data_IF_739915791106
#
_entry.id   IF_739915791106
#
_cell.length_a   1.000
_cell.length_b   1.000
_cell.length_c   1.000
_cell.angle_alpha   90.00
_cell.angle_beta   90.00
_cell.angle_gamma   90.00
#
_symmetry.space_group_name_H-M   'P 1'
#
loop_
_entity.id
_entity.type
_entity.pdbx_description
1 polymer ?
#
# COMPACT_ATOMS: atom_id res chain seq x y z
N UNK A 1 -1.80 7.21 19.22
CA UNK A 1 -3.62 7.83 19.85
C UNK A 1 -3.84 6.66 20.82
N UNK A 2 -4.20 5.53 20.42
CA UNK A 2 -4.80 4.26 21.15
C UNK A 2 -3.96 3.57 22.25
N UNK A 3 -2.81 4.34 21.87
CA UNK A 3 -1.55 3.64 22.89
C UNK A 3 -1.60 3.97 24.16
N UNK A 4 -1.88 5.44 24.21
CA UNK A 4 -1.77 6.91 25.47
C UNK A 4 -3.07 6.80 25.78
N UNK A 5 -4.30 6.62 25.07
CA UNK A 5 -5.68 6.29 25.79
C UNK A 5 -5.89 5.54 27.04
N UNK A 6 -4.61 4.85 26.20
CA UNK A 6 -4.49 2.98 27.40
C UNK A 6 -3.63 3.37 28.27
N UNK A 7 -3.24 4.57 28.57
CA UNK A 7 -2.09 4.83 29.05
C UNK A 7 -0.45 4.10 29.11
N UNK A 8 -0.37 3.85 27.76
CA UNK A 8 0.90 3.15 27.58
C UNK A 8 1.92 3.92 27.11
N UNK A 9 3.16 3.99 27.31
CA UNK A 9 4.31 4.82 26.74
C UNK A 9 4.21 4.45 25.34
N UNK A 10 4.85 4.96 24.28
CA UNK A 10 5.37 5.26 22.57
C UNK A 10 6.52 5.21 22.78
N UNK A 11 6.92 4.40 21.68
CA UNK A 11 8.21 4.81 20.89
C UNK A 11 7.84 4.65 19.47
N UNK A 12 8.37 5.49 18.98
CA UNK A 12 7.85 5.72 17.50
C UNK A 12 9.59 5.64 16.37
N UNK A 13 9.28 4.46 15.54
CA UNK A 13 10.54 3.91 14.48
C UNK A 13 10.10 5.10 13.69
N UNK A 14 10.67 6.22 13.29
CA UNK A 14 10.03 7.09 12.32
C UNK A 14 10.72 6.00 10.83
N UNK A 15 9.82 6.31 9.60
CA UNK A 15 10.23 5.74 8.25
C UNK A 15 11.44 6.73 7.80
N UNK A 16 12.12 5.94 6.98
CA UNK A 16 13.33 6.97 6.74
C UNK A 16 13.37 7.62 5.58
N UNK A 17 12.04 6.83 4.65
CA UNK A 17 11.35 8.31 3.24
C UNK A 17 10.78 9.32 3.74
N UNK A 18 10.51 9.39 4.77
CA UNK A 18 9.36 10.79 5.93
C UNK A 18 9.61 11.01 7.03
N UNK A 19 11.39 10.94 6.77
CA UNK A 19 11.82 11.69 8.11
C UNK A 19 11.38 12.99 8.84
N UNK A 20 11.59 13.86 7.82
CA UNK A 20 10.88 15.25 8.39
C UNK A 20 9.92 15.78 8.93
N UNK A 21 8.52 14.58 8.46
CA UNK A 21 7.24 15.10 8.89
C UNK A 21 7.23 14.00 9.97
N UNK A 22 7.84 13.03 10.42
CA UNK A 22 7.82 12.35 11.32
C UNK A 22 8.62 12.63 12.54
N UNK A 23 9.70 13.40 11.78
CA UNK A 23 10.11 14.60 13.05
C UNK A 23 9.76 15.60 13.76
N UNK A 24 8.97 16.36 12.87
CA UNK A 24 8.37 17.71 13.09
C UNK A 24 6.60 17.47 14.15
N UNK A 25 6.41 15.85 13.52
CA UNK A 25 5.10 15.28 14.30
C UNK A 25 5.49 14.85 15.30
N UNK A 26 6.55 14.59 15.74
CA UNK A 26 7.29 14.02 16.95
C UNK A 26 7.67 15.48 17.99
N UNK A 27 7.83 16.90 17.32
CA UNK A 27 8.27 17.71 18.24
C UNK A 27 7.09 18.38 18.50
N UNK A 28 6.20 18.70 17.89
CA UNK A 28 4.64 18.72 18.22
C UNK A 28 3.72 17.93 19.15
N UNK A 29 4.22 16.91 19.52
CA UNK A 29 3.64 15.71 20.32
C UNK A 29 4.72 15.96 21.94
N UNK A 30 5.98 16.05 21.87
CA UNK A 30 6.89 16.59 22.55
C UNK A 30 6.76 18.06 23.59
N UNK A 31 6.34 18.54 22.52
CA UNK A 31 5.76 20.12 23.25
C UNK A 31 4.60 20.25 23.63
N UNK A 32 3.30 19.10 23.22
CA UNK A 32 2.34 19.06 24.02
C UNK A 32 2.23 18.38 25.05
N UNK A 33 2.85 17.41 25.06
CA UNK A 33 3.03 16.80 26.15
C UNK A 33 4.03 17.98 27.68
N UNK A 34 5.17 18.68 27.28
CA UNK A 34 5.59 19.87 28.11
C UNK A 34 4.49 20.86 28.47
N UNK A 35 3.46 21.27 27.70
CA UNK A 35 2.60 22.28 28.13
C UNK A 35 1.79 21.43 29.12
N UNK A 36 1.69 20.00 29.22
CA UNK A 36 0.84 19.74 30.30
C UNK A 36 1.35 19.25 31.39
N UNK A 37 2.64 19.29 31.36
CA UNK A 37 3.46 19.02 32.21
C UNK A 37 4.03 17.39 32.72
N UNK A 38 3.29 16.49 31.39
CA UNK A 38 3.34 15.11 31.55
C UNK A 38 5.22 14.80 31.16
N UNK A 39 5.23 13.45 32.03
CA UNK A 39 6.90 13.15 32.24
C UNK A 39 6.94 12.72 30.81
N UNK A 40 8.05 13.22 30.32
CA UNK A 40 9.17 12.91 28.75
C UNK A 40 9.24 11.37 28.38
N UNK A 41 9.20 10.52 29.43
CA UNK A 41 9.20 9.27 28.91
C UNK A 41 7.56 8.80 28.56
N UNK A 42 6.99 9.10 28.59
CA UNK A 42 5.74 8.85 27.45
C UNK A 42 5.72 8.52 25.77
N UNK A 43 6.68 9.49 25.66
CA UNK A 43 7.02 8.84 24.10
C UNK A 43 8.14 9.49 23.80
N UNK A 44 8.52 8.13 22.89
CA UNK A 44 9.96 8.80 22.05
C UNK A 44 10.17 8.38 20.69
N UNK A 45 10.81 8.91 20.65
CA UNK A 45 10.63 8.71 18.74
C UNK A 45 12.05 8.79 18.38
N UNK A 46 12.42 8.07 17.47
CA UNK A 46 13.60 7.79 16.75
C UNK A 46 13.81 7.38 14.84
N UNK A 47 14.84 7.79 14.83
CA UNK A 47 14.96 7.63 13.55
C UNK A 47 15.99 6.86 12.74
N UNK A 48 16.01 6.04 11.93
CA UNK A 48 17.24 5.07 11.77
C UNK A 48 16.88 4.65 10.12
N UNK A 49 18.01 4.67 9.30
CA UNK A 49 18.18 4.49 8.11
C UNK A 49 17.78 2.84 7.75
N UNK A 50 17.78 1.84 8.33
CA UNK A 50 18.06 0.37 7.95
C UNK A 50 16.68 -0.10 8.93
N UNK A 51 16.95 -1.76 9.08
CA UNK A 51 16.06 -2.12 10.00
C UNK A 51 16.28 -2.60 11.16
N UNK A 52 17.80 -2.62 11.52
CA UNK A 52 18.49 -2.80 13.26
C UNK A 52 17.43 -2.23 13.91
N UNK A 53 17.38 -0.84 14.07
CA UNK A 53 16.55 -0.51 14.97
C UNK A 53 14.97 -1.10 15.03
N UNK A 54 14.40 -1.03 14.46
CA UNK A 54 13.42 -1.98 14.48
C UNK A 54 13.21 -3.04 15.00
N UNK A 55 14.00 -3.98 14.90
CA UNK A 55 14.38 -5.18 15.21
C UNK A 55 14.84 -5.18 16.72
N UNK A 56 15.57 -4.68 16.59
CA UNK A 56 16.12 -4.79 18.31
C UNK A 56 14.67 -3.94 19.18
N UNK A 57 14.32 -2.88 18.93
CA UNK A 57 12.81 -2.60 19.81
C UNK A 57 11.69 -3.33 19.83
N UNK A 58 11.73 -4.44 18.64
CA UNK A 58 10.83 -5.23 18.83
C UNK A 58 11.23 -6.74 19.71
N UNK A 59 12.79 -6.93 19.87
CA UNK A 59 13.42 -8.32 20.37
C UNK A 59 13.40 -7.89 22.26
N UNK A 60 13.70 -6.03 22.38
CA UNK A 60 13.46 -5.75 23.66
C UNK A 60 12.20 -5.98 24.90
N UNK A 61 13.15 -6.78 25.65
CA UNK A 61 11.87 -7.45 26.68
C UNK A 61 11.13 -6.21 27.49
N UNK A 62 11.23 -4.63 27.45
CA UNK A 62 10.28 -3.94 27.77
C UNK A 62 9.53 -3.61 27.60
N UNK A 63 9.36 -3.79 25.61
CA UNK A 63 8.77 -3.77 24.62
C UNK A 63 7.39 -4.79 24.79
N UNK A 64 6.46 -4.46 25.28
CA UNK A 64 4.63 -5.40 25.49
C UNK A 64 3.98 -5.51 24.39
N UNK A 65 4.14 -4.63 23.34
CA UNK A 65 3.03 -4.70 21.91
C UNK A 65 4.02 -3.75 20.95
N UNK A 66 3.56 -4.31 19.48
CA UNK A 66 4.02 -3.29 18.14
C UNK A 66 3.11 -3.32 17.72
N UNK A 67 2.54 -2.39 16.93
CA UNK A 67 2.28 -1.30 15.89
C UNK A 67 3.21 -1.14 14.55
N UNK A 68 2.85 -1.97 13.29
CA UNK A 68 3.51 -1.80 12.31
C UNK A 68 3.25 -1.62 11.12
N UNK A 69 3.17 -0.61 9.96
CA UNK A 69 2.43 -0.38 8.49
C UNK A 69 3.68 -0.51 7.71
N UNK A 70 3.64 -1.16 6.58
CA UNK A 70 4.71 -1.31 5.45
C UNK A 70 4.19 -2.62 5.22
N UNK A 71 5.49 -2.87 4.10
CA UNK A 71 5.39 -4.07 3.27
C UNK A 71 5.09 -5.11 4.01
N UNK A 72 4.51 -6.59 3.19
CA UNK A 72 4.31 -7.65 3.67
C UNK A 72 5.80 -8.34 4.43
N UNK A 73 6.60 -8.31 3.40
CA UNK A 73 7.61 -9.01 4.02
C UNK A 73 8.34 -8.45 5.38
N UNK A 74 7.92 -6.88 5.12
CA UNK A 74 8.93 -6.21 6.37
C UNK A 74 8.12 -6.06 7.73
N UNK A 75 6.32 -6.49 7.30
CA UNK A 75 5.15 -7.16 8.54
C UNK A 75 5.97 -8.02 9.43
N UNK A 76 6.09 -9.69 8.26
CA UNK A 76 6.11 -10.43 8.28
C UNK A 76 7.71 -10.84 9.32
N UNK A 77 8.31 -10.54 8.52
CA UNK A 77 9.96 -10.09 9.35
C UNK A 77 9.88 -9.93 10.67
N UNK A 78 9.38 -8.86 11.20
CA UNK A 78 8.89 -8.29 12.96
C UNK A 78 8.16 -9.34 13.29
N UNK A 79 7.00 -9.62 12.93
CA UNK A 79 6.12 -10.53 13.48
C UNK A 79 6.64 -11.82 14.09
N UNK A 80 7.98 -12.55 13.16
CA UNK A 80 8.69 -13.56 13.69
C UNK A 80 9.47 -13.16 14.72
N UNK A 81 9.78 -11.83 14.62
CA UNK A 81 10.86 -11.52 15.68
C UNK A 81 10.20 -11.42 17.00
N UNK A 82 8.62 -11.06 16.92
CA UNK A 82 7.57 -10.70 18.72
C UNK A 82 7.45 -12.11 18.90
N UNK A 83 7.03 -13.60 17.89
CA UNK A 83 6.31 -14.69 18.10
C UNK A 83 7.87 -15.19 18.74
N UNK A 84 8.79 -15.02 18.97
CA UNK A 84 9.49 -16.34 18.72
C UNK A 84 10.27 -15.46 20.08
N UNK A 85 10.27 -14.50 20.62
CA UNK A 85 10.42 -14.05 22.02
C UNK A 85 10.79 -14.94 22.99
N UNK A 86 11.16 -15.15 24.06
CA UNK A 86 10.87 -15.75 25.57
C UNK A 86 9.58 -15.49 25.52
N UNK A 87 8.82 -14.10 25.91
CA UNK A 87 7.67 -13.61 26.33
C UNK A 87 7.32 -13.31 25.18
N UNK A 88 6.07 -13.99 24.08
CA UNK A 88 5.90 -13.06 22.94
C UNK A 88 5.16 -11.94 23.37
N UNK A 89 5.07 -11.31 22.06
CA UNK A 89 3.74 -9.67 22.38
C UNK A 89 3.05 -9.90 21.50
N UNK A 90 2.20 -9.10 21.79
CA UNK A 90 0.79 -8.71 20.43
C UNK A 90 1.81 -7.82 19.37
N UNK A 91 1.44 -8.10 18.16
CA UNK A 91 1.61 -7.61 16.92
C UNK A 91 0.89 -7.13 16.12
N UNK A 92 0.19 -5.81 15.69
CA UNK A 92 -0.57 -5.85 14.98
C UNK A 92 -0.05 -5.07 13.96
N UNK A 93 -0.32 -5.27 13.09
CA UNK A 93 0.34 -5.62 11.17
C UNK A 93 -0.97 -4.91 10.20
N UNK A 94 -0.75 -3.67 9.58
CA UNK A 94 -1.17 -3.22 7.95
C UNK A 94 -0.06 -3.76 7.46
N UNK A 95 -0.38 -4.69 6.54
CA UNK A 95 0.41 -5.34 5.38
C UNK A 95 -0.51 -4.66 4.21
N UNK A 96 0.82 -4.98 3.32
CA UNK A 96 0.15 -4.71 1.50
C UNK A 96 -1.47 -5.61 1.26
N UNK A 97 -2.40 -4.91 0.13
CA UNK A 97 -3.79 -5.14 0.34
C UNK A 97 -3.71 -5.36 -0.97
N UNK A 98 -4.72 -5.90 -1.48
CA UNK A 98 -5.28 -5.86 -2.77
C UNK A 98 -6.87 -4.87 -3.10
N UNK A 99 -7.43 -4.61 -1.84
CA UNK A 99 -8.74 -4.20 -2.20
C UNK A 99 -9.37 -4.75 -3.50
N UNK A 100 -10.01 -5.74 -3.61
CA UNK A 100 -10.96 -6.39 -5.13
C UNK A 100 -12.65 -5.62 -5.03
N UNK A 101 -12.20 -4.68 -6.14
CA UNK A 101 -13.96 -3.92 -6.45
C UNK A 101 -14.81 -5.25 -7.17
N UNK A 102 -15.80 -5.23 -6.70
CA UNK A 102 -16.73 -6.12 -7.86
C UNK A 102 -18.03 -5.22 -8.21
N UNK A 103 -17.64 -5.27 -9.92
CA UNK A 103 -19.14 -4.28 -10.58
C UNK A 103 -20.10 -5.33 -10.55
N UNK A 104 -21.21 -5.17 -9.93
CA UNK A 104 -22.45 -5.87 -10.44
C UNK A 104 -23.16 -5.50 -11.76
N UNK A 105 -23.95 -6.45 -12.32
CA UNK A 105 -24.46 -6.71 -13.58
C UNK A 105 -25.33 -5.60 -13.77
N UNK A 106 -25.80 -4.80 -13.04
CA UNK A 106 -27.04 -3.94 -13.06
C UNK A 106 -26.31 -2.38 -12.32
N UNK A 107 -25.43 -1.92 -12.47
CA UNK A 107 -24.94 -0.87 -12.13
C UNK A 107 -24.90 0.06 -12.93
N UNK A 108 -25.95 1.02 -12.32
CA UNK A 108 -26.43 2.49 -13.03
C UNK A 108 -25.07 3.19 -13.00
N UNK A 109 -24.48 3.85 -13.78
CA UNK A 109 -23.57 4.69 -14.47
C UNK A 109 -22.27 4.50 -14.58
N UNK A 110 -22.07 3.02 -15.46
CA UNK A 110 -20.69 2.56 -14.93
C UNK A 110 -19.48 3.65 -15.46
N UNK A 111 -19.71 4.49 -16.52
CA UNK A 111 -18.57 5.16 -16.46
C UNK A 111 -18.36 6.31 -15.60
N UNK A 112 -19.13 6.41 -14.83
CA UNK A 112 -18.94 7.57 -13.36
C UNK A 112 -17.73 6.93 -12.20
N UNK A 113 -18.24 5.93 -12.19
CA UNK A 113 -17.60 4.50 -11.36
C UNK A 113 -16.36 4.47 -11.53
N UNK A 114 -16.17 4.03 -13.45
CA UNK A 114 -14.73 3.36 -13.74
C UNK A 114 -14.04 5.24 -13.68
N UNK A 115 -14.21 5.72 -14.16
CA UNK A 115 -13.41 7.14 -13.25
C UNK A 115 -12.83 7.41 -12.28
N UNK A 116 -13.85 7.25 -10.98
CA UNK A 116 -13.59 7.21 -9.84
C UNK A 116 -12.78 6.15 -9.48
N UNK A 117 -12.69 5.23 -9.97
CA UNK A 117 -11.97 3.96 -9.55
C UNK A 117 -10.54 4.12 -10.19
N UNK A 118 -10.27 4.73 -11.13
CA UNK A 118 -9.12 4.65 -11.86
C UNK A 118 -8.70 6.18 -11.33
N UNK A 119 -9.09 7.29 -10.93
CA UNK A 119 -8.30 8.48 -9.95
C UNK A 119 -8.25 7.92 -8.56
N UNK A 120 -8.75 7.28 -8.27
CA UNK A 120 -8.68 6.58 -6.70
C UNK A 120 -7.12 5.86 -6.99
N UNK A 121 -6.81 5.02 -8.11
CA UNK A 121 -5.81 4.28 -8.76
C UNK A 121 -4.34 4.90 -8.83
N UNK A 122 -4.77 6.03 -9.49
CA UNK A 122 -3.79 6.95 -9.93
C UNK A 122 -3.30 8.45 -8.78
N UNK A 123 -3.58 8.39 -7.63
CA UNK A 123 -3.88 9.27 -6.93
C UNK A 123 -2.51 9.00 -6.02
N UNK A 124 -1.39 10.25 -5.58
CA UNK A 124 -0.34 10.21 -5.34
C UNK A 124 0.39 8.72 -5.66
N UNK A 125 0.31 8.54 -7.37
CA UNK A 125 1.18 7.32 -7.77
C UNK A 125 0.59 6.20 -7.38
N UNK A 126 -0.50 6.08 -6.73
CA UNK A 126 -1.33 4.64 -6.58
C UNK A 126 -0.19 4.26 -5.04
N UNK A 127 0.00 5.08 -4.41
CA UNK A 127 0.70 4.73 -3.27
C UNK A 127 -0.04 4.82 -1.96
N UNK A 128 -1.38 4.26 -1.79
CA UNK A 128 -2.19 4.14 -1.00
C UNK A 128 -2.58 2.92 -0.74
N UNK A 129 -2.57 2.30 0.56
CA UNK A 129 -2.86 1.06 1.13
C UNK A 129 -4.26 0.27 0.67
N UNK A 130 -5.54 1.40 0.68
CA UNK A 130 -6.65 1.75 0.07
C UNK A 130 -7.07 1.48 -1.91
N UNK A 131 -6.14 1.93 -2.33
CA UNK A 131 -5.85 1.43 -3.62
C UNK A 131 -6.64 0.28 -4.49
N UNK A 132 -7.53 0.20 -5.37
CA UNK A 132 -8.11 -0.57 -5.71
C UNK A 132 -7.21 -1.28 -6.79
N UNK A 133 -6.62 -2.88 -6.22
CA UNK A 133 -5.86 -3.37 -6.76
C UNK A 133 -6.33 -4.46 -8.01
N UNK A 134 -7.48 -5.05 -7.80
CA UNK A 134 -8.48 -6.27 -8.46
C UNK A 134 -9.60 -5.38 -8.82
N UNK A 135 -9.94 -5.19 -9.90
CA UNK A 135 -11.46 -5.05 -10.20
C UNK A 135 -12.00 -6.08 -10.95
N UNK A 136 -12.99 -6.49 -10.58
CA UNK A 136 -14.08 -8.01 -10.82
C UNK A 136 -15.37 -7.08 -11.81
N UNK A 137 -15.25 -7.44 -13.56
CA UNK A 137 -16.28 -6.94 -14.20
C UNK A 137 -17.27 -8.24 -14.47
N UNK A 138 -18.33 -8.02 -14.98
CA UNK A 138 -19.41 -8.60 -15.53
C UNK A 138 -18.82 -9.39 -17.08
N UNK A 139 -18.48 -9.57 -17.95
CA UNK A 139 -18.52 -10.06 -19.14
C UNK A 139 -18.93 -9.25 -20.18
N UNK A 140 -20.08 -8.91 -19.95
CA UNK A 140 -21.08 -7.92 -20.68
C UNK A 140 -20.81 -6.93 -20.63
N UNK A 141 -19.95 -6.18 -19.50
CA UNK A 141 -19.93 -4.88 -19.66
C UNK A 141 -17.88 -4.72 -19.62
N UNK A 142 -17.26 -5.65 -20.11
CA UNK A 142 -16.04 -5.68 -20.63
C UNK A 142 -15.24 -5.01 -21.17
N UNK A 143 -15.84 -4.25 -22.64
CA UNK A 143 -15.35 -3.91 -23.90
C UNK A 143 -15.62 -2.13 -22.83
N UNK A 144 -16.96 -2.15 -22.57
CA UNK A 144 -16.63 -0.58 -22.39
C UNK A 144 -16.03 -0.35 -21.08
N UNK A 145 -16.04 -1.08 -20.24
CA UNK A 145 -14.74 -1.14 -19.00
C UNK A 145 -13.63 -0.40 -19.21
N UNK A 146 -12.78 -1.93 -20.10
CA UNK A 146 -11.82 -1.74 -21.06
C UNK A 146 -11.50 0.00 -21.51
N UNK A 147 -12.14 0.37 -22.69
CA UNK A 147 -12.70 1.35 -23.17
C UNK A 147 -12.15 2.62 -22.08
N UNK A 148 -13.71 2.62 -21.45
CA UNK A 148 -13.77 3.79 -20.28
C UNK A 148 -12.13 4.13 -19.55
N UNK A 149 -11.70 2.86 -18.68
CA UNK A 149 -10.29 2.86 -18.09
C UNK A 149 -9.21 3.20 -18.63
N UNK A 150 -9.06 3.00 -19.96
CA UNK A 150 -8.05 3.30 -21.06
C UNK A 150 -8.21 4.65 -21.38
N UNK A 151 -9.14 5.21 -21.69
CA UNK A 151 -9.38 6.81 -21.84
C UNK A 151 -9.15 7.51 -20.92
N UNK A 152 -9.23 7.01 -19.43
CA UNK A 152 -9.81 7.92 -18.12
C UNK A 152 -7.92 7.81 -18.03
N UNK A 153 -7.06 6.19 -17.88
CA UNK A 153 -5.59 6.23 -17.41
C UNK A 153 -4.63 6.99 -18.44
N UNK A 154 -5.25 7.31 -19.77
CA UNK A 154 -4.23 8.46 -20.93
C UNK A 154 -4.97 10.11 -20.56
N UNK A 155 -6.06 10.22 -19.62
CA UNK A 155 -5.90 11.57 -19.56
C UNK A 155 -5.34 11.91 -17.97
N UNK A 156 -5.18 11.02 -16.64
CA UNK A 156 -4.72 11.29 -15.50
C UNK A 156 -3.18 11.71 -15.76
N UNK A 157 -2.73 12.70 -14.71
CA UNK A 157 -0.73 12.68 -15.06
C UNK A 157 -0.67 11.73 -13.42
N UNK A 158 0.33 11.27 -13.66
CA UNK A 158 1.06 10.97 -12.23
C UNK A 158 2.05 11.76 -12.05
N UNK A 159 2.67 11.08 -10.57
CA UNK A 159 2.94 12.16 -9.53
C UNK A 159 4.62 11.18 -9.09
N UNK A 160 5.61 11.51 -9.22
CA UNK A 160 6.50 10.93 -8.74
C UNK A 160 6.67 10.00 -7.25
N UNK A 161 7.02 9.03 -7.36
CA UNK A 161 7.13 8.15 -6.42
C UNK A 161 7.84 8.47 -5.59
N UNK A 162 7.28 8.47 -3.75
CA UNK A 162 8.01 8.70 -2.75
C UNK A 162 9.63 8.48 -2.32
N UNK A 163 10.19 7.37 -3.56
CA UNK A 163 11.61 7.10 -2.72
C UNK A 163 12.04 5.79 -4.20
N UNK A 164 13.29 6.09 -4.70
CA UNK A 164 13.26 5.62 -5.94
C UNK A 164 13.86 3.84 -4.85
N UNK A 165 13.76 3.66 -4.67
CA UNK A 165 13.41 2.06 -4.24
C UNK A 165 12.09 1.68 -4.69
N UNK A 166 11.08 2.62 -4.29
CA UNK A 166 9.51 1.82 -4.26
C UNK A 166 9.13 1.75 -5.56
N UNK A 167 10.17 2.85 -6.46
CA UNK A 167 9.60 3.18 -7.81
C UNK A 167 9.97 1.57 -8.78
N UNK A 168 11.48 1.19 -8.32
CA UNK A 168 12.10 -0.22 -8.27
C UNK A 168 11.22 -0.77 -8.25
N UNK A 169 10.96 -1.33 -6.69
CA UNK A 169 10.03 -2.62 -6.70
C UNK A 169 8.54 -2.68 -7.36
N UNK A 170 7.73 -1.02 -7.60
CA UNK A 170 6.73 -1.15 -8.64
C UNK A 170 7.01 -1.96 -10.20
N UNK A 171 8.22 -1.33 -10.48
CA UNK A 171 8.69 -1.68 -11.81
C UNK A 171 9.15 -3.17 -11.79
N UNK A 172 9.81 -3.78 -11.43
CA UNK A 172 10.15 -5.09 -10.56
C UNK A 172 8.65 -6.24 -10.99
N UNK A 173 8.02 -5.76 -10.41
CA UNK A 173 6.22 -6.37 -10.25
C UNK A 173 5.01 -6.03 -11.60
N UNK A 174 5.99 -4.62 -12.46
CA UNK A 174 4.74 -4.98 -13.54
C UNK A 174 6.01 -6.08 -14.35
N UNK A 175 7.15 -6.05 -14.41
CA UNK A 175 7.54 -7.02 -15.43
C UNK A 175 7.63 -8.35 -15.29
N UNK A 176 7.10 -8.44 -13.86
CA UNK A 176 6.97 -9.89 -13.55
C UNK A 176 5.31 -10.52 -14.06
N UNK A 177 4.50 -9.44 -13.78
CA UNK A 177 3.16 -9.73 -14.77
C UNK A 177 3.53 -9.75 -16.06
N UNK A 178 4.30 -8.32 -16.71
CA UNK A 178 4.46 -9.19 -18.24
C UNK A 178 5.19 -10.18 -18.75
N UNK A 179 5.87 -11.17 -17.51
CA UNK A 179 6.48 -12.30 -18.05
C UNK A 179 5.33 -13.38 -17.83
N UNK A 180 4.45 -13.48 -17.64
CA UNK A 180 3.28 -14.49 -17.41
C UNK A 180 2.90 -14.47 -18.57
N UNK A 181 2.97 -13.77 -19.89
CA UNK A 181 2.64 -13.41 -21.39
C UNK A 181 1.15 -13.63 -21.26
N UNK A 182 0.53 -13.10 -20.71
CA UNK A 182 -1.48 -13.66 -19.88
C UNK A 182 -1.83 -12.05 -20.38
N UNK A 183 -3.48 -12.41 -20.58
CA UNK A 183 -3.75 -10.78 -20.77
C UNK A 183 -3.32 -10.04 -21.63
N UNK A 184 -3.92 -8.62 -22.01
CA UNK A 184 -3.77 -7.50 -22.44
C UNK A 184 -3.55 -6.49 -21.13
N UNK A 185 -2.25 -5.88 -21.99
CA UNK A 185 -1.88 -4.44 -21.04
C UNK A 185 -2.28 -3.40 -21.81
N UNK A 186 -2.60 -2.40 -21.16
CA UNK A 186 -3.16 -0.98 -21.07
C UNK A 186 -1.99 0.11 -20.50
N UNK A 187 -1.56 0.28 -20.69
CA UNK A 187 -0.31 0.76 -19.85
C UNK A 187 0.34 2.14 -20.80
N UNK A 188 0.33 3.45 -19.82
CA UNK A 188 1.15 4.58 -20.30
C UNK A 188 2.25 4.96 -19.50
N UNK A 189 3.25 5.60 -19.59
CA UNK A 189 4.52 5.98 -18.66
C UNK A 189 4.09 7.14 -19.03
N UNK A 190 4.73 8.00 -18.02
CA UNK A 190 4.58 9.22 -17.56
C UNK A 190 6.09 10.39 -18.34
N UNK A 191 5.95 10.85 -18.85
CA UNK A 191 7.39 11.23 -19.61
C UNK A 191 8.01 12.07 -18.59
N UNK A 192 7.17 12.96 -17.80
CA UNK A 192 8.32 13.39 -16.65
C UNK A 192 8.91 12.86 -15.64
N UNK A 193 8.10 12.02 -15.10
CA UNK A 193 8.44 10.86 -13.54
C UNK A 193 8.87 9.71 -14.41
N UNK A 194 8.68 9.36 -15.70
CA UNK A 194 8.95 8.19 -15.88
C UNK A 194 8.11 6.81 -15.05
N UNK A 195 6.93 6.93 -14.61
CA UNK A 195 6.12 6.07 -13.94
C UNK A 195 5.36 5.80 -14.97
N UNK A 196 5.34 4.14 -15.19
CA UNK A 196 4.19 3.73 -15.65
C UNK A 196 2.66 3.46 -15.02
N UNK A 197 1.54 3.88 -15.62
CA UNK A 197 0.49 3.62 -15.20
C UNK A 197 -0.39 2.86 -16.20
N UNK A 198 -2.02 2.48 -15.56
CA UNK A 198 -2.55 1.44 -16.36
C UNK A 198 -3.00 0.28 -15.62
N UNK A 199 -3.20 -0.93 -16.31
CA UNK A 199 -4.10 -2.07 -16.08
C UNK A 199 -3.66 -2.80 -16.98
N UNK A 200 -3.76 -4.29 -15.90
CA UNK A 200 -4.14 -5.60 -17.46
C UNK A 200 -5.02 -6.14 -17.17
N UNK A 201 -5.75 -6.48 -18.64
CA UNK A 201 -7.14 -7.30 -18.33
C UNK A 201 -6.59 -8.20 -18.66
N UNK A 202 -7.52 -9.74 -17.70
CA UNK A 202 -7.73 -10.86 -17.89
C UNK A 202 -8.47 -11.79 -17.85
N UNK A 203 -8.77 -12.89 -18.08
CA UNK A 203 -9.56 -13.81 -18.05
C UNK A 203 -10.04 -14.42 -16.58
N UNK A 204 -10.61 -14.57 -15.86
CA UNK A 204 -11.03 -15.00 -14.04
C UNK A 204 -9.81 -16.73 -14.10
N UNK A 205 -9.85 -16.98 -14.98
CA UNK A 205 -9.35 -18.40 -15.34
C UNK A 205 -7.83 -18.40 -15.11
N UNK A 206 -7.36 -16.97 -16.17
CA UNK A 206 -5.68 -16.64 -15.40
C UNK A 206 -5.21 -16.04 -14.70
N UNK A 207 -6.40 -15.44 -13.74
CA UNK A 207 -6.01 -14.81 -12.24
C UNK A 207 -6.35 -15.82 -11.39
N UNK A 208 -6.64 -17.09 -11.76
CA UNK A 208 -6.83 -18.07 -10.75
C UNK A 208 -5.40 -18.58 -11.01
N UNK A 209 -4.96 -19.19 -12.21
CA UNK A 209 -3.52 -19.50 -12.58
C UNK A 209 -2.32 -19.05 -12.07
N UNK A 210 -2.30 -17.72 -12.31
CA UNK A 210 -1.12 -16.91 -12.15
C UNK A 210 -0.66 -15.96 -10.19
N UNK A 211 -0.51 -16.63 -9.27
CA UNK A 211 -0.19 -16.16 -8.19
C UNK A 211 0.48 -14.59 -8.50
N UNK A 212 1.04 -14.55 -9.53
CA UNK A 212 1.53 -12.63 -10.01
C UNK A 212 0.40 -11.66 -9.72
N UNK A 213 -0.39 -12.31 -10.34
CA UNK A 213 -1.91 -11.40 -10.53
C UNK A 213 -2.66 -10.93 -9.60
N UNK A 214 -2.23 -11.98 -8.22
CA UNK A 214 -2.97 -11.53 -7.11
C UNK A 214 -2.25 -10.75 -6.03
N UNK A 215 -0.93 -10.58 -6.21
CA UNK A 215 -0.19 -9.88 -5.37
C UNK A 215 -0.55 -8.03 -5.83
N UNK A 216 0.05 -7.55 -4.33
CA UNK A 216 -0.23 -6.32 -4.65
C UNK A 216 1.01 -5.59 -5.23
N UNK A 217 0.07 -4.81 -6.45
CA UNK A 217 1.35 -4.09 -7.21
C UNK A 217 1.16 -2.51 -6.40
N UNK A 218 2.29 -2.06 -5.70
CA UNK A 218 2.31 -0.63 -4.96
C UNK A 218 2.65 0.03 -6.13
N UNK A 219 1.54 1.52 -6.72
CA UNK A 219 1.88 2.16 -7.52
C UNK A 219 0.41 2.27 -8.22
N UNK A 220 0.04 2.75 -9.41
CA UNK A 220 -0.35 3.35 -9.81
C UNK A 220 -1.07 2.61 -11.58
N UNK A 221 -1.29 1.02 -10.94
CA UNK A 221 -1.44 -0.26 -11.63
C UNK A 221 -2.64 -0.80 -11.22
N UNK A 222 -3.99 -1.89 -11.84
CA UNK A 222 -4.41 -2.75 -11.25
C UNK A 222 -4.41 -3.95 -12.21
N UNK A 223 -5.65 -4.99 -11.70
CA UNK A 223 -5.70 -5.79 -12.67
C UNK A 223 -7.22 -6.06 -12.71
N UNK A 224 -8.15 -5.77 -14.22
CA UNK A 224 -9.00 -5.85 -14.13
C UNK A 224 -9.36 -7.24 -14.85
N UNK A 225 -10.06 -8.22 -14.23
CA UNK A 225 -10.77 -9.99 -14.49
C UNK A 225 -11.86 -9.69 -14.86
N UNK A 226 -12.53 -10.59 -15.98
CA UNK A 226 -13.66 -10.50 -16.05
C UNK A 226 -14.34 -11.79 -15.60
N UNK A 227 -15.52 -11.50 -15.19
CA UNK A 227 -16.77 -12.89 -14.52
C UNK A 227 -17.97 -12.79 -15.62
N UNK A 228 -18.45 -14.09 -15.49
CA UNK A 228 -19.33 -14.83 -15.78
C UNK A 228 -20.75 -15.12 -14.64
N UNK A 229 -21.93 -14.49 -14.82
CA UNK A 229 -22.92 -14.93 -13.82
C UNK A 229 -22.89 -16.42 -13.51
#
# INVERSE_FOLDING_TARGET
>A
MGAFAAGCPVIVKGHPFHAGTSLLSSEIIRDTLSKLKLHPGIFGHILDNGYRIGQALVQDTRIKGCGFTGSYEGGMALYRIAQNRKDPIPFFAEMGSLNPVVILPDIENLTAHLHALVDSITTDAGQFCTKPGIIFCPSALIEEAIQTMNARFNQTKTHPMLHPSIQTRYETRLNEIQSTNTGKLYVKQDQEFSVTQGFIHVQNTELNHFETLRQEVFGPFCVLSEYND
#
